data_IF_984998136340
#
_entry.id   IF_984998136340
#
_cell.length_a   1.000
_cell.length_b   1.000
_cell.length_c   1.000
_cell.angle_alpha   90.00
_cell.angle_beta   90.00
_cell.angle_gamma   90.00
#
_symmetry.space_group_name_H-M   'P 1'
#
loop_
_entity.id
_entity.type
_entity.pdbx_description
1 polymer ?
#
# COMPACT_ATOMS: atom_id res chain seq x y z
N UNK A 1 -45.60 -43.58 18.93
CA UNK A 1 -44.49 -42.00 18.59
C UNK A 1 -43.71 -42.14 17.18
N UNK A 2 -45.24 -41.82 16.88
CA UNK A 2 -44.31 -41.37 14.97
C UNK A 2 -45.09 -39.77 14.92
N UNK A 3 -45.43 -38.80 15.81
CA UNK A 3 -45.97 -37.56 15.70
C UNK A 3 -44.92 -36.43 15.84
N UNK A 4 -43.81 -36.83 15.81
CA UNK A 4 -42.94 -36.13 15.89
C UNK A 4 -41.60 -34.96 14.82
N UNK A 5 -42.26 -36.42 13.54
CA UNK A 5 -42.41 -35.51 12.46
C UNK A 5 -42.94 -34.16 12.01
N UNK A 6 -42.58 -33.06 11.98
CA UNK A 6 -43.57 -32.07 10.98
C UNK A 6 -43.09 -30.04 11.26
N UNK A 7 -42.45 -30.02 12.62
CA UNK A 7 -42.90 -28.82 12.94
C UNK A 7 -41.76 -28.08 12.60
N UNK A 8 -40.18 -28.35 12.62
CA UNK A 8 -39.25 -27.63 12.59
C UNK A 8 -38.72 -27.66 10.88
N UNK A 9 -39.76 -27.30 10.07
CA UNK A 9 -39.27 -26.93 9.19
C UNK A 9 -40.00 -25.70 8.63
N UNK A 10 -39.39 -24.57 8.94
CA UNK A 10 -40.15 -22.91 9.15
C UNK A 10 -39.66 -21.90 9.99
N UNK A 11 -38.25 -22.06 10.25
CA UNK A 11 -37.68 -20.81 10.79
C UNK A 11 -36.17 -20.83 11.18
N UNK A 12 -35.39 -21.20 10.10
CA UNK A 12 -34.01 -20.93 9.83
C UNK A 12 -33.84 -20.70 8.49
N UNK A 13 -34.17 -19.69 7.99
CA UNK A 13 -34.17 -19.38 6.55
C UNK A 13 -33.82 -17.50 6.92
N UNK A 14 -33.51 -17.34 8.04
CA UNK A 14 -32.61 -16.10 8.40
C UNK A 14 -31.39 -15.53 8.85
N UNK A 15 -30.42 -16.49 9.02
CA UNK A 15 -29.09 -16.12 9.39
C UNK A 15 -27.80 -16.56 8.46
N UNK A 16 -28.42 -16.15 7.09
CA UNK A 16 -27.10 -15.97 5.66
C UNK A 16 -27.33 -14.59 5.24
N UNK A 17 -25.88 -14.27 4.78
CA UNK A 17 -25.74 -12.80 4.69
C UNK A 17 -25.75 -11.74 6.08
N UNK A 18 -24.56 -12.17 6.95
CA UNK A 18 -23.32 -11.15 7.40
C UNK A 18 -22.55 -11.06 5.98
N UNK A 19 -22.81 -10.36 4.90
CA UNK A 19 -21.84 -9.89 4.16
C UNK A 19 -20.58 -9.20 4.69
N UNK A 20 -19.82 -9.65 5.36
CA UNK A 20 -19.00 -8.92 5.64
C UNK A 20 -18.14 -8.11 4.95
N UNK A 21 -18.11 -6.68 4.92
CA UNK A 21 -17.66 -5.69 4.26
C UNK A 21 -16.04 -5.56 4.03
N UNK A 22 -15.59 -6.60 2.82
CA UNK A 22 -14.39 -6.53 3.02
C UNK A 22 -14.19 -5.04 2.86
N UNK A 23 -13.36 -4.27 3.12
CA UNK A 23 -12.44 -3.08 3.02
C UNK A 23 -11.50 -3.61 1.86
N UNK A 24 -12.10 -3.92 1.06
CA UNK A 24 -11.02 -3.94 -0.05
C UNK A 24 -10.32 -2.70 -0.49
N UNK A 25 -8.57 -2.48 -0.08
CA UNK A 25 -8.23 -1.55 -1.14
C UNK A 25 -8.37 -1.22 -2.17
N UNK A 26 -8.72 -0.19 -2.76
CA UNK A 26 -8.73 -0.33 -4.71
C UNK A 26 -7.41 -0.70 -4.73
N UNK A 27 -7.82 -2.09 -5.93
CA UNK A 27 -7.08 -2.90 -6.79
C UNK A 27 -6.51 -1.95 -7.77
N UNK A 28 -5.16 -2.30 -8.61
CA UNK A 28 -5.06 -2.05 -10.30
C UNK A 28 -3.94 -2.81 -10.39
N UNK A 29 -4.21 -2.82 -11.81
CA UNK A 29 -3.06 -3.51 -12.47
C UNK A 29 -2.08 -2.39 -13.13
N UNK A 30 -0.69 -2.53 -12.52
CA UNK A 30 -0.10 -1.34 -13.10
C UNK A 30 1.18 -1.90 -13.97
N UNK A 31 1.55 -1.59 -15.64
CA UNK A 31 2.45 -2.41 -15.96
C UNK A 31 3.68 -1.04 -16.12
N UNK A 32 5.16 -1.49 -15.74
CA UNK A 32 6.13 -0.15 -16.04
C UNK A 32 7.49 -1.48 -16.41
N UNK A 33 7.84 -0.89 -18.09
CA UNK A 33 8.81 -1.60 -18.63
C UNK A 33 7.97 -3.01 -19.59
N UNK A 34 8.70 -3.80 -19.32
CA UNK A 34 8.04 -5.51 -19.72
C UNK A 34 7.24 -6.04 -18.29
N UNK A 35 6.53 -5.32 -17.21
CA UNK A 35 6.60 -6.13 -15.82
C UNK A 35 5.31 -5.35 -15.59
N UNK A 36 4.36 -6.44 -15.09
CA UNK A 36 2.99 -6.33 -14.27
C UNK A 36 3.09 -6.14 -13.03
N UNK A 37 2.64 -5.50 -12.59
CA UNK A 37 2.10 -6.12 -10.92
C UNK A 37 0.74 -5.77 -10.87
N UNK A 38 0.33 -6.53 -9.65
CA UNK A 38 -1.15 -6.12 -8.93
C UNK A 38 -1.55 -5.56 -8.13
N UNK A 39 -1.40 -3.61 -7.71
CA UNK A 39 -1.17 -3.15 -6.36
C UNK A 39 -2.53 -2.59 -5.21
N UNK A 40 -2.17 -2.70 -4.65
CA UNK A 40 -3.13 -1.75 -3.70
C UNK A 40 -2.35 -0.64 -3.75
N UNK A 41 -3.81 0.31 -3.79
CA UNK A 41 -3.66 2.18 -4.31
C UNK A 41 -3.41 2.97 -2.99
N UNK A 42 -2.65 3.40 -1.94
CA UNK A 42 -2.31 4.13 -1.52
C UNK A 42 -2.72 5.70 -1.59
N UNK A 43 -4.00 6.66 -1.50
CA UNK A 43 -4.06 7.75 -1.67
C UNK A 43 -4.53 8.56 -0.89
N UNK A 44 -4.91 7.93 0.39
CA UNK A 44 -4.95 8.91 1.76
C UNK A 44 -3.69 9.03 2.23
N UNK A 45 -3.35 10.21 3.34
CA UNK A 45 -2.40 10.39 3.88
C UNK A 45 -2.04 9.72 5.05
N UNK A 46 -3.29 8.50 5.32
CA UNK A 46 -3.04 7.43 6.61
C UNK A 46 -2.73 6.10 5.79
N UNK A 47 -3.55 5.86 4.36
CA UNK A 47 -2.76 4.85 3.51
C UNK A 47 -1.60 4.82 3.68
N UNK A 48 -0.42 6.37 2.75
CA UNK A 48 0.38 6.02 2.66
C UNK A 48 1.34 6.60 3.67
N UNK A 49 1.07 6.48 4.85
CA UNK A 49 1.57 6.76 6.27
C UNK A 49 1.74 4.92 6.72
N UNK A 50 0.71 3.71 6.20
CA UNK A 50 0.83 2.86 6.62
C UNK A 50 1.64 1.80 5.53
N UNK A 51 1.37 2.23 4.03
CA UNK A 51 2.13 1.38 3.06
C UNK A 51 2.18 -0.04 3.54
N UNK A 52 3.25 -0.93 3.67
CA UNK A 52 3.39 -2.07 4.02
C UNK A 52 3.73 -2.74 4.60
N UNK A 53 2.98 -1.58 5.76
CA UNK A 53 3.74 -1.60 7.03
C UNK A 53 3.38 -3.24 8.00
N UNK A 54 3.80 -4.26 9.12
CA UNK A 54 3.33 -5.13 9.46
C UNK A 54 2.98 -6.87 8.19
N UNK A 55 3.41 -6.31 7.26
CA UNK A 55 2.91 -7.32 6.43
C UNK A 55 4.79 -8.53 6.15
N UNK A 56 4.01 -9.41 6.50
CA UNK A 56 4.81 -10.64 6.44
C UNK A 56 5.75 -11.26 5.25
N UNK A 57 4.89 -10.96 4.28
CA UNK A 57 5.14 -11.31 2.62
C UNK A 57 4.48 -10.38 1.60
N UNK A 58 4.93 -10.34 0.42
CA UNK A 58 4.60 -9.69 -0.47
C UNK A 58 4.81 -10.75 -1.91
N UNK A 59 3.97 -11.19 -2.45
CA UNK A 59 3.13 -12.09 -3.89
C UNK A 59 4.45 -11.16 -4.52
N UNK A 60 5.26 -12.12 -5.49
CA UNK A 60 6.29 -11.64 -6.83
C UNK A 60 5.47 -10.64 -7.69
N UNK A 61 4.38 -10.51 -8.08
CA UNK A 61 3.42 -9.92 -8.84
C UNK A 61 2.41 -9.27 -8.27
N UNK A 62 3.08 -8.76 -6.83
CA UNK A 62 2.43 -7.78 -5.93
C UNK A 62 2.94 -6.46 -5.68
N UNK A 63 2.51 -5.37 -5.37
CA UNK A 63 2.91 -4.06 -4.83
C UNK A 63 2.20 -3.21 -4.21
N UNK A 64 2.52 -2.14 -3.92
CA UNK A 64 1.64 -0.88 -3.64
C UNK A 64 1.84 0.20 -4.80
N UNK A 65 1.46 1.08 -5.04
CA UNK A 65 1.08 2.47 -5.82
C UNK A 65 0.73 3.28 -4.45
N UNK A 66 1.22 4.39 -4.08
CA UNK A 66 1.55 5.43 -3.35
C UNK A 66 1.08 6.74 -4.61
N UNK A 67 0.05 7.18 -4.58
CA UNK A 67 -0.77 8.56 -4.72
C UNK A 67 0.06 9.85 -4.25
N UNK A 68 0.07 10.97 -4.77
CA UNK A 68 0.01 11.86 -3.85
C UNK A 68 0.42 13.17 -4.81
N UNK A 69 0.13 14.87 -4.16
CA UNK A 69 0.03 15.61 -4.84
C UNK A 69 1.50 15.53 -5.92
N UNK A 70 2.22 16.22 -6.79
CA UNK A 70 3.02 16.30 -7.26
C UNK A 70 4.24 16.98 -5.99
N UNK A 71 5.37 16.52 -5.95
CA UNK A 71 6.30 17.36 -4.99
C UNK A 71 7.54 15.92 -4.46
N UNK A 72 8.40 16.88 -3.79
CA UNK A 72 9.10 15.63 -2.71
C UNK A 72 8.47 14.86 -2.18
N UNK A 73 9.16 13.60 -1.92
CA UNK A 73 8.73 12.40 -1.40
C UNK A 73 9.82 11.46 -0.55
N UNK A 74 9.30 11.33 0.84
CA UNK A 74 10.25 10.94 1.26
C UNK A 74 9.37 9.42 2.21
N UNK A 75 10.29 8.71 2.01
CA UNK A 75 9.88 7.47 2.48
C UNK A 75 10.58 6.63 3.78
N UNK A 76 10.00 5.70 4.34
CA UNK A 76 11.45 5.02 5.15
C UNK A 76 10.45 3.54 5.52
N UNK A 77 11.18 2.50 6.34
CA UNK A 77 10.80 1.54 5.86
C UNK A 77 10.15 1.03 7.38
N UNK A 78 9.87 1.80 8.38
CA UNK A 78 9.45 1.65 10.14
C UNK A 78 8.14 0.69 9.75
N UNK A 79 8.56 -0.97 10.58
CA UNK A 79 7.31 -1.27 10.83
C UNK A 79 6.98 -1.92 9.50
N UNK A 80 8.33 -2.32 8.23
CA UNK A 80 7.93 -3.01 7.49
C UNK A 80 9.12 -4.22 7.33
N UNK A 81 8.77 -5.20 7.21
CA UNK A 81 9.53 -6.78 7.40
C UNK A 81 9.86 -7.17 6.29
N UNK A 82 9.38 -6.55 5.19
CA UNK A 82 10.11 -7.58 3.85
C UNK A 82 11.19 -5.95 3.37
N UNK A 83 12.06 -6.77 2.33
CA UNK A 83 12.92 -6.05 1.92
C UNK A 83 11.96 -5.45 0.37
N UNK A 84 12.43 -3.67 -0.17
CA UNK A 84 11.35 -3.55 -0.92
C UNK A 84 12.44 -2.78 -2.04
N UNK A 85 11.93 -2.67 -3.57
CA UNK A 85 12.21 -1.26 -4.27
C UNK A 85 11.60 -0.49 -4.24
N UNK A 86 11.83 0.73 -4.60
CA UNK A 86 11.13 1.94 -4.25
C UNK A 86 11.10 2.39 -5.51
N UNK A 87 10.50 2.81 -6.13
CA UNK A 87 10.17 2.94 -7.77
C UNK A 87 9.28 4.49 -7.72
N UNK A 88 10.15 5.52 -7.80
CA UNK A 88 9.11 6.87 -7.48
C UNK A 88 9.27 7.35 -9.45
N UNK A 89 8.29 7.70 -10.03
CA UNK A 89 7.60 8.59 -11.21
C UNK A 89 7.23 10.31 -10.72
N UNK A 90 7.08 10.72 -12.01
CA UNK A 90 6.55 11.88 -11.83
C UNK A 90 5.23 11.87 -12.75
N UNK A 91 5.08 13.20 -12.61
CA UNK A 91 3.46 13.29 -13.28
C UNK A 91 2.89 12.85 -14.83
N UNK A 92 4.00 12.79 -15.98
CA UNK A 92 4.31 12.61 -16.57
C UNK A 92 4.31 10.88 -16.63
N UNK A 93 4.24 10.13 -15.68
CA UNK A 93 4.39 8.85 -15.50
C UNK A 93 5.48 7.92 -15.63
N UNK A 94 6.98 9.01 -15.58
CA UNK A 94 8.12 8.45 -15.95
C UNK A 94 8.81 8.19 -14.87
N UNK A 95 9.69 7.02 -15.20
CA UNK A 95 10.32 6.72 -13.67
C UNK A 95 11.53 7.25 -13.81
N UNK A 96 11.98 7.89 -12.58
CA UNK A 96 13.15 9.08 -12.00
C UNK A 96 13.92 8.32 -11.36
N UNK A 97 13.85 7.31 -10.20
CA UNK A 97 14.53 6.83 -9.69
C UNK A 97 14.15 5.44 -9.28
N UNK A 98 14.98 4.61 -9.12
CA UNK A 98 14.81 3.33 -8.37
C UNK A 98 15.87 3.48 -7.32
N UNK A 99 15.18 3.14 -6.23
CA UNK A 99 16.16 2.38 -5.11
C UNK A 99 15.66 1.28 -4.73
N UNK A 100 17.02 0.57 -4.93
CA UNK A 100 16.92 -1.31 -5.33
C UNK A 100 17.00 -1.96 -3.31
N UNK A 101 16.24 -2.95 -3.47
CA UNK A 101 17.40 -3.73 -2.31
C UNK A 101 16.86 -2.95 -0.58
N UNK A 102 16.06 -1.83 -0.62
CA UNK A 102 15.67 -1.51 0.74
C UNK A 102 15.50 -2.11 1.56
N UNK A 103 16.50 -2.19 3.25
CA UNK A 103 16.26 -3.19 3.99
C UNK A 103 14.91 -3.06 4.69
N UNK A 104 14.43 -4.12 5.98
CA UNK A 104 13.50 -3.91 6.87
C UNK A 104 13.85 -2.92 7.88
N UNK A 105 13.17 -2.10 8.33
CA UNK A 105 13.45 -1.79 9.56
C UNK A 105 12.25 -1.94 10.54
N UNK A 106 12.31 -2.46 12.01
CA UNK A 106 11.51 -2.52 12.87
C UNK A 106 12.33 -2.31 14.27
N UNK A 107 13.37 -1.27 13.69
CA UNK A 107 13.63 -0.52 15.45
C UNK A 107 12.89 0.96 15.51
N UNK A 108 13.38 2.10 16.06
CA UNK A 108 12.70 3.39 16.23
C UNK A 108 13.27 4.24 15.34
N UNK A 109 14.23 3.71 15.12
CA UNK A 109 15.54 4.96 14.44
C UNK A 109 15.83 4.15 12.98
N UNK A 110 14.72 4.49 12.14
CA UNK A 110 14.82 4.00 10.66
C UNK A 110 15.31 5.26 9.78
N UNK A 111 16.17 4.60 8.55
CA UNK A 111 16.73 5.57 7.60
C UNK A 111 15.19 6.08 7.04
N UNK A 112 15.81 7.38 6.11
CA UNK A 112 14.55 7.73 5.13
C UNK A 112 15.25 7.80 4.23
N UNK A 113 14.34 7.68 2.98
CA UNK A 113 15.05 7.74 1.51
C UNK A 113 13.93 8.85 0.96
N UNK A 114 15.00 9.70 0.40
CA UNK A 114 14.20 10.83 0.08
C UNK A 114 14.17 10.59 -1.36
N UNK A 115 13.34 11.36 -2.22
CA UNK A 115 13.26 11.39 -3.87
C UNK A 115 14.29 12.25 -4.02
N UNK A 116 15.14 12.32 -5.12
CA UNK A 116 16.31 13.01 -5.75
C UNK A 116 15.48 14.30 -6.45
N UNK A 117 14.06 14.18 -6.46
CA UNK A 117 13.36 15.31 -7.21
C UNK A 117 12.22 15.84 -6.08
N UNK A 118 11.70 16.91 -7.06
CA UNK A 118 10.63 17.34 -6.15
C UNK A 118 9.61 17.26 -6.64
N UNK A 119 9.37 16.72 -7.81
CA UNK A 119 7.95 16.37 -9.11
C UNK A 119 7.75 14.80 -8.48
N UNK A 120 8.39 14.03 -8.09
CA UNK A 120 7.30 12.55 -7.38
C UNK A 120 5.98 12.66 -7.39
N UNK A 121 5.13 12.02 -7.89
CA UNK A 121 3.80 11.98 -8.01
C UNK A 121 3.04 10.62 -7.26
N UNK A 122 3.92 9.83 -8.01
CA UNK A 122 3.60 7.76 -7.77
C UNK A 122 5.23 7.45 -7.31
N UNK A 123 4.81 6.68 -6.31
CA UNK A 123 5.88 5.54 -6.34
C UNK A 123 5.35 4.29 -5.90
N UNK A 124 5.75 3.32 -6.34
CA UNK A 124 5.99 1.79 -6.70
C UNK A 124 6.81 1.34 -5.76
N UNK A 125 5.96 0.86 -4.33
CA UNK A 125 6.49 -0.23 -3.56
C UNK A 125 6.33 -1.85 -4.36
N UNK A 126 7.92 -2.82 -4.68
CA UNK A 126 7.79 -3.98 -5.02
C UNK A 126 8.56 -4.83 -4.09
N UNK A 127 8.71 -6.30 -4.66
CA UNK A 127 10.00 -6.98 -3.60
C UNK A 127 10.94 -6.41 -4.09
N UNK A 128 11.87 -6.57 -3.13
CA UNK A 128 13.43 -6.14 -3.14
C UNK A 128 14.28 -7.29 -4.32
N UNK A 129 14.86 -6.20 -5.50
CA UNK A 129 15.31 -7.41 -6.50
C UNK A 129 14.52 -6.91 -8.00
N UNK A 130 13.31 -6.99 -7.93
CA UNK A 130 12.43 -7.53 -8.62
C UNK A 130 12.67 -6.21 -10.15
N UNK A 131 12.76 -5.32 -9.97
CA UNK A 131 13.20 -4.19 -10.83
C UNK A 131 14.33 -4.68 -12.15
N UNK A 132 15.46 -4.85 -11.11
CA UNK A 132 16.41 -5.26 -12.04
C UNK A 132 16.01 -6.65 -12.32
N UNK A 133 15.25 -7.73 -12.01
CA UNK A 133 15.10 -9.18 -12.28
C UNK A 133 14.40 -8.87 -13.75
N UNK A 134 13.34 -7.98 -13.36
CA UNK A 134 12.20 -7.74 -14.67
C UNK A 134 12.82 -6.93 -15.63
N UNK A 135 14.13 -6.06 -15.79
CA UNK A 135 14.42 -4.88 -16.56
C UNK A 135 13.76 -4.06 -16.59
N UNK A 136 13.27 -3.29 -15.52
CA UNK A 136 12.70 -2.11 -15.22
C UNK A 136 13.75 -1.27 -15.11
N UNK A 137 14.03 -0.11 -16.22
CA UNK A 137 14.84 1.04 -16.32
C UNK A 137 14.37 2.81 -16.02
N UNK A 138 15.24 3.55 -15.40
CA UNK A 138 14.86 4.74 -15.83
C UNK A 138 14.63 5.41 -16.95
N UNK A 139 13.06 6.21 -16.78
CA UNK A 139 12.36 6.36 -17.94
C UNK A 139 11.38 5.42 -18.55
N UNK A 140 11.10 4.24 -18.38
CA UNK A 140 9.87 3.69 -18.12
C UNK A 140 9.20 4.11 -17.86
N UNK A 141 7.96 3.82 -18.43
CA UNK A 141 6.31 4.61 -18.06
C UNK A 141 5.48 3.62 -17.42
N UNK A 142 4.87 4.32 -16.24
CA UNK A 142 3.83 3.93 -15.25
C UNK A 142 2.66 3.81 -16.11
N UNK A 143 1.57 2.55 -16.37
CA UNK A 143 0.78 2.80 -16.53
C UNK A 143 -0.16 1.76 -15.79
N UNK A 144 -1.64 2.49 -15.47
CA UNK A 144 -2.62 1.91 -14.26
C UNK A 144 -3.89 1.73 -14.96
N UNK A 145 -4.15 0.39 -14.76
CA UNK A 145 -5.53 -0.07 -14.70
C UNK A 145 -6.26 -0.44 -13.67
N UNK A 146 -7.30 -0.21 -13.96
CA UNK A 146 -8.36 1.62 -14.30
C UNK A 146 -7.64 2.31 -14.14
N UNK A 147 -7.67 3.72 -15.23
CA UNK A 147 -7.26 4.36 -15.04
C UNK A 147 -7.79 5.34 -13.89
N UNK A 148 -9.16 4.99 -13.51
CA UNK A 148 -9.71 5.48 -12.46
C UNK A 148 -9.18 5.59 -11.41
N UNK A 149 -8.25 4.76 -10.86
CA UNK A 149 -7.26 4.54 -9.68
C UNK A 149 -6.63 5.30 -9.42
N UNK A 150 -6.70 5.80 -9.99
CA UNK A 150 -5.74 7.23 -10.60
C UNK A 150 -5.94 8.65 -9.17
N UNK A 151 -8.03 8.46 -9.57
CA UNK A 151 -8.55 10.06 -8.78
C UNK A 151 -8.51 9.24 -7.19
N UNK A 152 -7.11 10.42 -6.45
CA UNK A 152 -7.24 11.08 -5.32
C UNK A 152 -8.64 11.46 -4.82
N UNK A 153 -9.46 9.78 -4.29
CA UNK A 153 -10.67 10.26 -3.91
C UNK A 153 -11.32 11.07 -2.96
N UNK A 154 -11.94 12.38 -2.81
CA UNK A 154 -12.47 13.24 -1.69
C UNK A 154 -13.26 12.19 -0.72
N UNK A 155 -12.37 12.08 0.53
CA UNK A 155 -12.89 11.34 1.50
C UNK A 155 -13.97 10.09 1.57
N UNK A 156 -13.19 8.82 1.62
CA UNK A 156 -14.01 7.76 1.75
C UNK A 156 -14.66 7.96 3.68
N UNK A 157 -15.26 8.57 3.91
CA UNK A 157 -15.37 8.61 5.41
C UNK A 157 -16.04 7.54 5.90
N UNK A 158 -15.20 6.89 6.87
CA UNK A 158 -15.00 5.30 7.68
C UNK A 158 -16.61 6.00 8.45
N UNK A 159 -17.38 5.25 8.34
CA UNK A 159 -18.40 5.30 9.28
C UNK A 159 -17.98 4.96 10.95
N UNK A 160 -17.99 6.45 11.81
CA UNK A 160 -17.01 6.70 13.03
C UNK A 160 -17.65 5.60 14.01
N UNK A 161 -17.95 4.14 14.14
CA UNK A 161 -18.20 3.17 14.49
C UNK A 161 -17.92 2.03 14.23
N UNK A 162 -17.09 1.57 13.82
CA UNK A 162 -15.76 0.08 13.54
C UNK A 162 -14.98 0.28 13.64
N UNK A 163 -14.37 1.13 14.28
CA UNK A 163 -12.68 0.35 14.50
C UNK A 163 -12.48 1.05 16.46
N UNK A 164 -12.24 -0.55 16.51
CA UNK A 164 -12.01 0.07 18.57
C UNK A 164 -10.79 0.74 18.82
N UNK A 165 -11.21 1.53 19.64
CA UNK A 165 -10.42 2.65 19.47
C UNK A 165 -9.04 2.31 20.06
N UNK A 166 -8.29 1.28 20.43
CA UNK A 166 -7.58 0.80 21.30
C UNK A 166 -6.25 0.96 20.49
N UNK A 167 -6.08 0.79 19.16
CA UNK A 167 -5.37 0.68 18.72
C UNK A 167 -3.96 1.22 17.54
N UNK A 168 -5.14 2.65 17.81
CA UNK A 168 -4.27 3.97 16.24
C UNK A 168 -3.62 4.99 17.58
N UNK A 169 -3.94 5.01 18.79
CA UNK A 169 -3.34 5.68 19.46
C UNK A 169 -1.83 5.15 19.85
N UNK A 170 -1.63 3.82 19.67
CA UNK A 170 -0.41 3.00 20.30
C UNK A 170 0.53 3.25 18.91
N UNK A 171 -0.04 2.89 17.52
CA UNK A 171 0.63 3.58 16.13
C UNK A 171 0.99 5.09 16.34
N UNK A 172 -0.02 5.45 16.57
CA UNK A 172 0.38 7.00 16.28
C UNK A 172 1.34 7.85 16.99
N UNK A 173 1.58 6.85 18.57
CA UNK A 173 2.71 7.70 19.35
C UNK A 173 4.20 6.74 18.83
N UNK A 174 4.14 5.52 18.31
CA UNK A 174 5.05 4.72 17.93
C UNK A 174 5.54 5.35 16.45
N UNK A 175 5.07 6.30 15.35
CA UNK A 175 5.27 7.38 14.64
C UNK A 175 6.00 8.29 14.46
N UNK A 176 5.65 9.05 15.53
CA UNK A 176 6.26 10.23 15.89
C UNK A 176 7.67 10.80 16.06
N UNK A 177 8.23 9.94 15.92
CA UNK A 177 9.90 10.09 16.11
C UNK A 177 10.42 11.17 14.56
N UNK A 178 10.65 11.91 14.32
CA UNK A 178 11.38 12.77 13.24
C UNK A 178 12.54 11.78 12.97
N UNK A 179 12.65 11.41 11.91
CA UNK A 179 13.57 10.70 11.24
C UNK A 179 14.81 11.65 10.72
N UNK A 180 16.18 10.95 11.03
CA UNK A 180 17.53 11.58 10.80
C UNK A 180 17.96 11.35 9.34
N UNK A 181 18.02 12.45 8.73
CA UNK A 181 18.79 12.09 6.95
C UNK A 181 20.27 11.50 7.35
N UNK A 182 20.59 10.91 6.04
CA UNK A 182 22.06 9.61 6.03
C UNK A 182 22.56 11.01 5.13
N UNK A 183 23.96 11.42 5.54
CA UNK A 183 24.73 11.96 4.69
C UNK A 183 25.04 11.35 4.06
N UNK A 184 25.40 10.47 2.91
CA UNK A 184 26.05 10.07 1.83
C UNK A 184 27.70 10.82 2.09
N UNK A 185 28.56 9.69 2.83
CA UNK A 185 30.11 10.33 2.49
C UNK A 185 30.19 8.84 1.70
#
# INVERSE_FOLDING_TARGET
>A
MLFYRKLIRRLFWLVALIAGSVWALDQAQVTVGPAIFQVEVAQTPQDRQRGLMFRRGLPREQGMLFVQPPGPAVFWMKNTYISLDLLYFDSDRRLLQILADVPPCVTPDCPIYPSETATVRYILEINAGEAARRGIQIGDRLQVTPESSLHISPSRTLPRHEIPQADYRELQILSNSPPRLISHR
#
